data_IF_509718506618
#
_entry.id   IF_509718506618
#
_cell.length_a   1.000
_cell.length_b   1.000
_cell.length_c   1.000
_cell.angle_alpha   90.00
_cell.angle_beta   90.00
_cell.angle_gamma   90.00
#
_symmetry.space_group_name_H-M   'P 1'
#
loop_
_entity.id
_entity.type
_entity.pdbx_description
1 polymer ?
#
# COMPACT_ATOMS: atom_id res chain seq x y z
N UNK A 1 4.90 -3.98 14.93
CA UNK A 1 4.18 -5.20 13.92
C UNK A 1 5.02 -4.73 12.31
N UNK A 2 4.96 -5.47 11.37
CA UNK A 2 5.67 -5.28 10.22
C UNK A 2 4.78 -4.31 9.90
N UNK A 3 3.66 -4.20 9.88
CA UNK A 3 2.17 -3.33 9.21
C UNK A 3 2.57 -1.60 9.14
N UNK A 4 2.25 -1.34 8.78
CA UNK A 4 1.95 0.32 8.76
C UNK A 4 0.89 0.69 9.33
N UNK A 5 0.47 1.80 10.59
CA UNK A 5 -0.68 2.02 11.15
C UNK A 5 -1.36 2.64 10.46
N UNK A 6 -1.18 3.24 9.24
CA UNK A 6 -2.28 3.81 8.47
C UNK A 6 -2.56 3.12 7.27
N UNK A 7 -3.88 2.94 6.92
CA UNK A 7 -4.50 2.36 6.12
C UNK A 7 -4.85 3.77 5.38
N UNK A 8 -4.95 3.25 3.91
CA UNK A 8 -5.13 3.66 2.75
C UNK A 8 -6.76 3.29 2.23
N UNK A 9 -7.85 3.40 2.65
CA UNK A 9 -9.52 3.14 2.60
C UNK A 9 -9.95 3.54 0.89
N UNK A 10 -10.34 2.11 0.58
CA UNK A 10 -10.90 1.29 -0.71
C UNK A 10 -12.82 1.67 -0.98
N UNK A 11 -12.79 2.47 -1.37
CA UNK A 11 -14.63 2.41 -1.51
C UNK A 11 -14.92 1.43 -2.82
N UNK A 12 -15.89 1.03 -3.04
CA UNK A 12 -16.76 0.54 -3.98
C UNK A 12 -16.88 0.84 -5.33
N UNK A 13 -16.52 2.33 -5.67
CA UNK A 13 -16.01 2.96 -7.07
C UNK A 13 -14.69 3.02 -7.23
N UNK A 14 -13.69 2.77 -6.44
CA UNK A 14 -12.36 2.94 -6.66
C UNK A 14 -11.71 1.22 -7.29
N UNK A 15 -11.32 1.33 -8.18
CA UNK A 15 -10.32 0.32 -9.09
C UNK A 15 -9.17 0.12 -8.33
N UNK A 16 -8.83 -1.30 -7.09
CA UNK A 16 -8.30 -1.17 -6.50
C UNK A 16 -6.69 -1.61 -6.98
N UNK A 17 -7.05 -2.20 -8.39
CA UNK A 17 -5.87 -3.10 -9.19
C UNK A 17 -4.75 -1.07 -9.65
N UNK A 18 -5.91 -0.23 -10.13
CA UNK A 18 -5.44 1.18 -11.07
C UNK A 18 -4.86 1.71 -9.40
N UNK A 19 -5.09 1.65 -8.69
CA UNK A 19 -4.30 2.54 -6.77
C UNK A 19 -3.41 1.72 -6.55
N UNK A 20 -3.14 0.59 -6.71
CA UNK A 20 -1.53 -0.04 -6.56
C UNK A 20 -0.60 -0.05 -7.67
N UNK A 21 -1.38 0.34 -8.98
CA UNK A 21 -0.61 0.57 -10.10
C UNK A 21 -0.28 1.67 -10.09
N UNK A 22 -0.54 3.12 -9.12
CA UNK A 22 -0.47 4.02 -9.56
C UNK A 22 0.44 4.23 -8.30
N UNK A 23 0.07 4.27 -6.91
CA UNK A 23 1.08 3.89 -5.94
C UNK A 23 2.30 3.12 -5.97
N UNK A 24 2.45 2.47 -7.09
CA UNK A 24 3.77 1.41 -7.36
C UNK A 24 4.82 2.97 -8.38
N UNK A 25 4.07 3.55 -9.10
CA UNK A 25 4.44 4.45 -10.03
C UNK A 25 5.04 5.77 -9.81
N UNK A 26 4.29 6.18 -8.47
CA UNK A 26 4.37 7.88 -8.16
C UNK A 26 5.28 7.40 -6.96
N UNK A 27 5.53 6.92 -6.13
CA UNK A 27 6.31 6.42 -5.15
C UNK A 27 7.10 5.37 -5.24
N UNK A 28 7.41 4.72 -6.10
CA UNK A 28 8.42 3.83 -5.55
C UNK A 28 9.12 3.66 -7.23
N UNK A 29 8.52 4.41 -8.47
CA UNK A 29 9.12 4.70 -9.50
C UNK A 29 8.68 3.22 -10.62
N UNK A 30 8.01 2.55 -10.01
CA UNK A 30 8.28 1.24 -10.48
C UNK A 30 6.83 0.85 -11.68
N UNK A 31 7.31 0.25 -12.52
CA UNK A 31 6.24 0.19 -14.24
C UNK A 31 4.41 -0.10 -13.60
N UNK A 32 4.79 -0.98 -12.47
CA UNK A 32 3.56 -1.17 -12.12
C UNK A 32 3.30 -1.99 -10.70
N UNK A 33 2.32 -2.49 -9.89
CA UNK A 33 2.55 -3.54 -9.09
C UNK A 33 2.18 -4.51 -9.51
N UNK A 34 2.63 -5.79 -8.99
CA UNK A 34 3.09 -7.64 -9.37
C UNK A 34 2.47 -7.62 -7.91
N UNK A 35 1.41 -8.75 -8.06
CA UNK A 35 0.72 -9.42 -7.58
C UNK A 35 2.00 -10.64 -7.08
N UNK A 36 1.83 -11.36 -5.51
CA UNK A 36 2.58 -12.27 -5.35
C UNK A 36 2.09 -13.66 -5.66
N UNK A 37 2.77 -14.46 -6.06
CA UNK A 37 2.23 -15.61 -6.55
C UNK A 37 1.44 -16.58 -5.37
N UNK A 38 2.40 -16.51 -4.16
CA UNK A 38 2.11 -17.29 -3.02
C UNK A 38 0.94 -16.55 -2.10
N UNK A 39 0.32 -14.94 -2.51
CA UNK A 39 -0.58 -14.65 -2.15
C UNK A 39 -1.26 -13.41 -2.17
N UNK A 40 -2.55 -14.09 -3.17
CA UNK A 40 -3.60 -12.98 -4.40
C UNK A 40 -3.70 -11.45 -3.94
N UNK A 41 -3.62 -11.37 -1.86
CA UNK A 41 -3.96 -10.08 -1.48
C UNK A 41 -2.61 -9.19 -1.77
N UNK A 42 -1.47 -9.97 -1.75
CA UNK A 42 -0.62 -8.88 -1.37
C UNK A 42 0.56 -8.52 -3.36
N UNK A 43 0.79 -7.49 -3.24
CA UNK A 43 1.32 -6.76 -4.39
C UNK A 43 2.46 -6.73 -3.83
N UNK A 44 3.99 -6.98 -4.50
CA UNK A 44 4.91 -6.11 -4.60
C UNK A 44 5.15 -4.84 -5.26
N UNK A 45 5.50 -3.40 -4.64
CA UNK A 45 5.19 -2.08 -5.17
C UNK A 45 6.24 -1.34 -5.36
N UNK A 46 7.64 -2.03 -4.63
CA UNK A 46 8.59 -1.13 -4.33
C UNK A 46 9.83 -1.15 -5.50
N UNK A 47 9.71 -1.93 -6.59
CA UNK A 47 10.55 -1.94 -7.83
C UNK A 47 11.57 -3.47 -7.75
N UNK A 48 10.65 -3.96 -7.08
CA UNK A 48 11.27 -5.26 -6.69
C UNK A 48 12.66 -5.38 -5.22
N UNK A 49 12.57 -4.25 -4.68
CA UNK A 49 13.37 -4.41 -3.44
C UNK A 49 12.46 -5.41 -2.12
N UNK A 50 11.41 -5.63 -2.48
CA UNK A 50 10.90 -6.30 -1.12
C UNK A 50 10.93 -6.20 -0.22
N UNK A 51 10.99 -5.14 0.12
CA UNK A 51 11.34 -3.91 1.41
C UNK A 51 9.99 -3.91 1.87
N UNK A 52 9.09 -2.82 0.97
CA UNK A 52 7.27 -3.05 0.95
C UNK A 52 6.60 -2.99 0.50
N UNK A 53 5.56 -4.53 0.90
CA UNK A 53 4.61 -4.53 -0.33
C UNK A 53 3.28 -3.82 0.04
N UNK A 54 1.91 -3.98 -0.68
CA UNK A 54 0.58 -3.29 -0.79
C UNK A 54 0.05 -4.96 -0.14
N UNK A 55 -0.96 -4.46 0.70
CA UNK A 55 -2.05 -5.74 1.66
C UNK A 55 -3.24 -5.46 0.82
N UNK A 56 -4.06 -6.00 0.06
CA UNK A 56 -5.61 -5.39 0.13
C UNK A 56 -6.21 -6.43 1.00
N UNK A 57 -6.68 -5.59 1.77
CA UNK A 57 -8.02 -6.21 2.89
C UNK A 57 -9.41 -5.82 2.20
N UNK A 58 -9.97 -6.79 1.60
CA UNK A 58 -11.23 -6.41 1.21
C UNK A 58 -12.39 -6.80 1.98
N UNK A 59 -12.40 -7.68 3.16
CA UNK A 59 -13.01 -7.46 4.07
C UNK A 59 -13.57 -6.11 5.16
N UNK A 60 -12.30 -5.52 4.83
CA UNK A 60 -12.27 -3.86 5.83
C UNK A 60 -12.00 -2.78 4.83
N UNK A 61 -11.92 -3.35 3.27
CA UNK A 61 -11.80 -2.22 1.96
C UNK A 61 -10.86 -1.20 2.46
N UNK A 62 -9.64 -2.13 2.67
CA UNK A 62 -8.61 -1.02 3.04
C UNK A 62 -7.25 -1.76 2.01
N UNK A 63 -6.28 -0.77 1.95
CA UNK A 63 -4.48 -0.92 1.18
C UNK A 63 -4.11 -1.15 2.17
N UNK A 64 -3.43 -1.93 2.83
CA UNK A 64 -2.05 -1.77 3.81
C UNK A 64 -0.89 -1.85 3.25
N UNK A 65 0.47 -1.30 3.76
CA UNK A 65 1.81 -1.69 3.70
C UNK A 65 2.27 -2.41 4.71
N UNK A 66 2.59 -3.34 3.97
CA UNK A 66 3.44 -4.79 4.72
C UNK A 66 4.93 -4.39 4.53
N UNK A 67 5.34 -4.04 5.59
CA UNK A 67 7.05 -3.05 5.63
C UNK A 67 7.85 -4.63 6.40
N UNK A 68 8.57 -5.25 5.58
CA UNK A 68 10.06 -6.23 5.46
C UNK A 68 10.67 -6.49 7.36
N UNK A 69 10.97 -4.77 7.47
CA UNK A 69 12.02 -4.18 8.67
C UNK A 69 11.62 -3.21 9.11
N UNK A 70 11.22 -3.41 10.42
CA UNK A 70 11.46 -2.15 11.23
C UNK A 70 11.35 -0.46 10.90
N UNK A 71 12.87 -0.62 9.59
CA UNK A 71 13.23 0.92 9.60
C UNK A 71 12.20 1.39 8.12
N UNK A 72 10.98 0.34 7.49
CA UNK A 72 10.38 1.02 6.43
C UNK A 72 8.88 1.36 7.04
N UNK A 73 8.62 0.70 8.35
CA UNK A 73 7.67 1.24 8.52
C UNK A 73 7.28 2.46 8.58
N UNK A 74 8.42 3.27 9.00
CA UNK A 74 8.49 4.90 9.11
C UNK A 74 8.61 5.25 7.62
N UNK A 75 9.07 4.76 6.96
CA UNK A 75 9.13 4.95 5.24
C UNK A 75 7.72 4.57 5.09
N UNK A 76 7.57 3.54 5.20
CA UNK A 76 5.64 3.21 4.49
C UNK A 76 4.51 4.37 4.94
N UNK A 77 4.76 4.45 6.22
CA UNK A 77 3.55 5.98 7.24
C UNK A 77 4.07 6.93 6.07
N UNK A 78 5.43 7.59 5.64
CA UNK A 78 5.11 8.70 4.83
C UNK A 78 4.81 8.68 3.52
N UNK A 79 5.20 7.62 2.92
CA UNK A 79 4.82 7.12 1.29
C UNK A 79 2.96 6.91 1.02
N UNK A 80 2.43 5.83 2.41
CA UNK A 80 0.80 5.38 1.98
C UNK A 80 0.04 7.76 2.53
N UNK A 81 0.34 7.98 3.71
CA UNK A 81 0.19 9.83 4.03
C UNK A 81 -0.05 10.37 2.74
N UNK A 82 1.53 10.57 1.91
CA UNK A 82 1.87 11.47 1.19
C UNK A 82 1.21 11.17 -0.22
N UNK A 83 1.25 9.78 -0.76
CA UNK A 83 0.37 8.96 -1.81
C UNK A 83 -0.78 9.20 -1.80
N UNK A 84 -1.85 9.41 -0.54
CA UNK A 84 -2.83 9.34 -0.24
C UNK A 84 -3.49 11.11 -0.41
N UNK A 85 -2.57 11.88 -0.13
CA UNK A 85 -2.83 12.97 -0.36
C UNK A 85 -2.59 13.69 -1.65
N UNK A 86 -2.03 13.35 -2.43
CA UNK A 86 -1.33 13.55 -3.72
C UNK A 86 -2.89 13.10 -4.96
N UNK A 87 -3.35 12.05 -4.15
CA UNK A 87 -4.48 11.80 -4.86
C UNK A 87 -5.87 11.92 -4.34
N UNK A 88 -6.08 12.95 -2.91
CA UNK A 88 -7.07 12.58 -2.40
C UNK A 88 -7.79 11.58 -2.53
N UNK A 89 -6.97 10.75 -1.67
CA UNK A 89 -7.87 9.50 -0.82
C UNK A 89 -7.60 9.68 0.61
N UNK A 90 -8.65 8.94 1.34
CA UNK A 90 -8.77 8.96 2.14
C UNK A 90 -7.80 7.92 3.31
N UNK A 91 -7.64 7.95 4.18
CA UNK A 91 -6.96 7.43 5.35
C UNK A 91 -7.57 6.82 6.62
N UNK A 92 -7.11 5.81 6.96
CA UNK A 92 -7.53 5.37 8.76
C UNK A 92 -6.48 5.06 8.99
N UNK A 93 -6.74 5.49 10.75
CA UNK A 93 -5.25 5.14 11.77
C UNK A 93 -6.30 3.42 12.09
N UNK A 94 -5.35 2.68 12.03
CA UNK A 94 -5.52 1.46 12.99
C UNK A 94 -5.04 0.97 14.21
N UNK A 95 -4.42 1.95 15.10
CA UNK A 95 -4.04 1.77 16.24
C UNK A 95 -4.61 3.22 17.38
N UNK A 96 -6.13 3.52 16.82
CA UNK A 96 -7.18 4.02 17.95
C UNK A 96 -7.33 3.15 19.21
#
# INVERSE_FOLDING_TARGET
MPYCKTALIVTEQMNTRLVLDQLAQTMFNAPRAVQCEWNPDQFAIDNGMNNIRAVVDNDRGFILLYCRYSPYIDIGEEVIKKFADEQDYSTECLEC
#
